data_IF_546893969237
#
_entry.id   IF_546893969237
#
_cell.length_a   1.000
_cell.length_b   1.000
_cell.length_c   1.000
_cell.angle_alpha   90.00
_cell.angle_beta   90.00
_cell.angle_gamma   90.00
#
_symmetry.space_group_name_H-M   'P 1'
#
loop_
_entity.id
_entity.type
_entity.pdbx_description
1 polymer ?
#
# COMPACT_ATOMS: atom_id res chain seq x y z
N UNK A 1 -11.01 -9.96 -12.21
CA UNK A 1 -9.82 -9.88 -13.06
C UNK A 1 -8.93 -9.18 -11.37
N UNK A 2 -7.67 -10.18 -10.92
CA UNK A 2 -7.39 -9.40 -9.38
C UNK A 2 -6.21 -8.22 -9.81
N UNK A 3 -6.63 -6.79 -9.26
CA UNK A 3 -5.03 -6.32 -9.21
C UNK A 3 -4.21 -6.64 -7.93
N UNK A 4 -2.54 -6.64 -8.46
CA UNK A 4 -1.88 -7.41 -7.10
C UNK A 4 -1.13 -5.98 -7.00
N UNK A 5 -0.39 -5.69 -6.04
CA UNK A 5 -0.05 -4.61 -5.11
C UNK A 5 1.58 -5.29 -4.52
N UNK A 6 2.44 -4.18 -5.18
CA UNK A 6 3.80 -4.58 -4.82
C UNK A 6 4.27 -3.29 -4.39
N UNK A 7 5.28 -2.82 -3.68
CA UNK A 7 6.10 -1.62 -3.48
C UNK A 7 6.92 -1.23 -4.56
N UNK A 8 7.23 -0.15 -4.85
CA UNK A 8 8.06 0.40 -6.10
C UNK A 8 9.39 0.37 -5.67
N UNK A 9 10.10 0.60 -6.66
CA UNK A 9 11.64 0.42 -6.89
C UNK A 9 12.12 1.58 -6.01
N UNK A 10 13.20 1.38 -5.62
CA UNK A 10 14.76 2.71 -5.66
C UNK A 10 13.66 3.68 -4.49
N UNK A 11 12.75 2.51 -3.16
CA UNK A 11 12.49 3.45 -2.00
C UNK A 11 13.22 3.33 -0.92
N UNK A 12 13.68 4.14 -0.19
CA UNK A 12 14.05 3.93 1.66
C UNK A 12 13.10 3.96 2.26
N UNK A 13 12.55 2.57 3.05
CA UNK A 13 11.33 3.07 3.77
C UNK A 13 11.89 2.71 5.11
N UNK A 14 10.85 3.87 6.33
CA UNK A 14 11.60 3.16 7.73
C UNK A 14 10.40 3.08 8.76
N UNK A 15 10.06 2.36 9.61
CA UNK A 15 9.29 2.54 10.45
C UNK A 15 9.46 3.43 11.63
N UNK A 16 9.06 4.33 11.91
CA UNK A 16 8.79 5.31 13.18
C UNK A 16 7.79 5.40 13.47
N UNK A 17 7.28 4.66 15.34
CA UNK A 17 6.55 4.86 15.70
C UNK A 17 5.48 3.40 15.16
N UNK A 18 4.04 4.26 15.09
CA UNK A 18 2.78 3.54 14.44
C UNK A 18 2.87 3.93 12.87
N UNK A 19 4.18 4.61 12.04
CA UNK A 19 4.05 5.02 10.92
C UNK A 19 5.16 4.80 10.15
N UNK A 20 4.85 4.55 8.61
CA UNK A 20 6.11 4.43 7.81
C UNK A 20 6.37 5.38 7.09
N UNK A 21 7.86 5.86 6.86
CA UNK A 21 8.36 6.93 6.37
C UNK A 21 8.99 6.43 5.07
N UNK A 22 8.71 7.32 3.43
CA UNK A 22 8.73 6.07 3.09
C UNK A 22 9.84 7.96 1.97
N UNK A 23 11.14 7.65 1.65
CA UNK A 23 11.74 8.46 0.69
C UNK A 23 12.12 7.95 -1.04
N UNK A 24 11.83 8.54 -1.37
CA UNK A 24 11.90 8.20 -3.12
C UNK A 24 13.30 8.51 -3.42
N UNK A 25 14.40 7.57 -4.00
CA UNK A 25 15.54 8.35 -4.51
C UNK A 25 15.54 8.91 -5.72
N UNK A 26 14.55 8.67 -6.26
CA UNK A 26 14.25 9.02 -7.95
C UNK A 26 13.95 10.74 -8.09
N UNK A 27 13.01 11.10 -7.06
CA UNK A 27 12.70 12.69 -7.04
C UNK A 27 12.74 12.91 -5.52
N UNK A 28 13.57 12.41 -4.54
CA UNK A 28 13.66 12.93 -3.08
C UNK A 28 12.38 13.18 -2.59
N UNK A 29 11.15 13.02 -3.08
CA UNK A 29 9.89 12.85 -2.28
C UNK A 29 10.21 11.91 -1.05
N UNK A 30 9.27 12.74 0.11
CA UNK A 30 9.32 11.88 1.47
C UNK A 30 7.56 11.74 1.15
N UNK A 31 7.12 10.47 1.84
CA UNK A 31 5.92 10.46 2.19
C UNK A 31 5.58 9.76 3.71
N UNK A 32 5.36 10.47 4.40
CA UNK A 32 4.62 9.49 5.98
C UNK A 32 3.45 8.87 5.92
N UNK A 33 3.27 8.00 6.06
CA UNK A 33 1.97 7.00 5.94
C UNK A 33 1.47 6.86 7.49
N UNK A 34 0.04 7.09 7.72
CA UNK A 34 -0.37 6.66 9.34
C UNK A 34 -0.66 4.83 9.12
N UNK A 35 -1.02 4.54 10.71
CA UNK A 35 -1.30 3.21 10.56
C UNK A 35 -1.77 2.29 9.55
N UNK A 36 -2.79 2.81 9.15
CA UNK A 36 -3.69 2.17 8.05
C UNK A 36 -3.01 1.96 6.71
N UNK A 37 -2.21 3.24 6.79
CA UNK A 37 -1.36 3.25 5.55
C UNK A 37 0.06 2.74 5.38
N UNK A 38 0.34 1.97 6.31
CA UNK A 38 1.48 1.60 6.78
C UNK A 38 0.83 -0.14 6.55
N UNK A 39 -0.26 0.07 6.91
CA UNK A 39 -0.71 -1.44 6.93
C UNK A 39 -0.61 -2.03 5.75
N UNK A 40 -1.47 -1.03 4.79
CA UNK A 40 -1.29 -1.21 3.73
C UNK A 40 -0.13 -1.27 2.96
N UNK A 41 0.84 -0.50 2.92
CA UNK A 41 2.48 -0.38 2.23
C UNK A 41 3.05 -2.40 3.01
N UNK A 42 3.04 -2.65 4.08
CA UNK A 42 3.44 -3.34 4.85
C UNK A 42 2.52 -4.80 3.75
N UNK A 43 1.29 -4.84 3.31
CA UNK A 43 1.09 -5.72 2.59
C UNK A 43 1.39 -6.38 1.20
N UNK A 44 1.83 -5.16 0.82
CA UNK A 44 1.98 -4.65 -0.72
C UNK A 44 3.03 -5.34 -0.88
N UNK A 45 3.55 -6.47 -1.22
CA UNK A 45 4.39 -7.67 -1.38
C UNK A 45 4.36 -8.59 -2.49
N UNK A 46 3.54 -7.98 -3.86
CA UNK A 46 3.36 -8.54 -5.06
C UNK A 46 2.44 -9.60 -5.45
N UNK A 47 1.94 -10.29 -4.40
CA UNK A 47 1.67 -11.14 -4.05
C UNK A 47 -0.66 -11.40 -3.77
N UNK A 48 -0.33 -10.22 -2.90
CA UNK A 48 -1.78 -9.72 -2.57
C UNK A 48 -2.19 -9.49 -3.51
N UNK A 49 -3.65 -9.25 -3.69
CA UNK A 49 -4.49 -8.86 -4.88
C UNK A 49 -5.46 -7.74 -3.66
N UNK A 50 -5.87 -6.37 -4.43
CA UNK A 50 -6.02 -5.33 -3.24
C UNK A 50 -7.59 -5.93 -2.49
N UNK A 51 -8.05 -7.02 -2.91
CA UNK A 51 -9.32 -7.76 -2.08
C UNK A 51 -8.53 -8.30 -0.94
N UNK A 52 -7.21 -8.86 -1.39
CA UNK A 52 -6.71 -9.60 0.02
C UNK A 52 -5.86 -8.47 1.04
N UNK A 53 -5.64 -7.70 0.56
CA UNK A 53 -5.48 -6.73 1.31
C UNK A 53 -6.48 -5.62 2.17
N UNK A 54 -7.71 -5.44 1.08
CA UNK A 54 -8.72 -4.82 1.64
C UNK A 54 -9.21 -6.00 3.08
N UNK A 55 -8.87 -7.22 2.77
CA UNK A 55 -9.14 -8.24 4.25
C UNK A 55 -8.95 -7.91 5.44
N UNK A 56 -6.88 -7.45 4.90
CA UNK A 56 -6.10 -7.44 6.05
C UNK A 56 -6.74 -6.39 6.87
N UNK A 57 -7.04 -5.24 6.29
CA UNK A 57 -7.33 -3.71 6.67
C UNK A 57 -9.19 -4.53 7.73
N UNK A 58 -9.71 -4.71 7.39
CA UNK A 58 -10.45 -5.10 7.48
C UNK A 58 -10.80 -6.09 9.34
N UNK A 59 -9.57 -7.03 9.53
CA UNK A 59 -9.19 -7.54 10.52
C UNK A 59 -8.45 -6.85 11.35
N UNK A 60 -7.71 -5.59 11.29
CA UNK A 60 -6.86 -5.24 11.79
C UNK A 60 -7.24 -3.98 12.80
N UNK A 61 -8.65 -3.56 11.68
CA UNK A 61 -9.42 -2.27 11.95
C UNK A 61 -10.61 -2.45 11.94
N UNK A 62 -11.37 -1.95 13.06
CA UNK A 62 -12.81 -2.37 13.08
C UNK A 62 -13.63 -1.12 12.06
N UNK A 63 -12.80 -1.22 10.94
CA UNK A 63 -14.07 -0.63 9.76
C UNK A 63 -14.69 -1.70 8.61
N UNK A 64 -16.26 -1.17 8.17
CA UNK A 64 -16.84 -2.12 7.46
C UNK A 64 -15.98 -2.26 5.99
N UNK A 65 -16.35 -3.36 5.20
CA UNK A 65 -15.86 -3.23 4.04
C UNK A 65 -15.75 -2.67 2.99
N UNK A 66 -16.87 -1.93 2.47
CA UNK A 66 -17.16 -0.74 1.70
C UNK A 66 -16.22 0.44 2.20
N UNK A 67 -16.09 0.90 3.44
CA UNK A 67 -15.55 1.82 3.81
C UNK A 67 -13.60 1.57 3.14
N UNK A 68 -13.45 0.04 3.87
CA UNK A 68 -12.27 -0.15 3.39
C UNK A 68 -11.38 -0.58 2.32
N UNK A 69 -12.84 -1.14 1.37
CA UNK A 69 -12.45 -1.18 0.08
C UNK A 69 -11.84 0.14 -0.54
N UNK A 70 -12.89 1.08 -0.23
CA UNK A 70 -12.52 2.02 -0.49
C UNK A 70 -11.28 2.94 -0.79
N UNK A 71 -11.04 3.25 0.87
CA UNK A 71 -9.79 3.71 1.11
C UNK A 71 -8.51 3.17 0.98
N UNK A 72 -8.65 1.98 0.54
CA UNK A 72 -7.69 0.80 -0.09
C UNK A 72 -7.32 1.34 -1.38
N UNK A 73 -8.13 1.38 -2.47
CA UNK A 73 -8.57 1.57 -3.70
C UNK A 73 -7.92 3.01 -3.74
N UNK A 74 -7.96 4.10 -3.37
CA UNK A 74 -7.71 5.30 -3.44
C UNK A 74 -6.39 5.14 -2.67
N UNK A 75 -5.77 5.27 -1.88
CA UNK A 75 -4.33 5.00 -1.15
C UNK A 75 -3.37 4.45 -2.38
N UNK A 76 -3.70 3.25 -2.78
CA UNK A 76 -3.36 2.45 -3.95
C UNK A 76 -3.08 3.69 -5.30
N UNK A 77 -4.07 3.86 -5.59
CA UNK A 77 -3.95 4.85 -7.09
C UNK A 77 -3.11 6.00 -7.00
N UNK A 78 -3.23 6.67 -5.86
CA UNK A 78 -2.23 7.55 -5.01
C UNK A 78 -1.22 7.92 -5.10
N UNK A 79 -0.57 6.63 -4.49
CA UNK A 79 0.79 5.97 -4.17
C UNK A 79 1.35 5.22 -5.36
N UNK A 80 0.45 4.75 -6.75
CA UNK A 80 0.87 4.27 -7.71
C UNK A 80 1.20 5.29 -8.63
N UNK A 81 0.36 6.25 -8.74
CA UNK A 81 0.75 7.40 -9.28
C UNK A 81 1.71 7.98 -8.95
N UNK A 82 2.63 8.28 -8.04
CA UNK A 82 3.25 8.42 -7.20
C UNK A 82 4.75 7.74 -7.48
N UNK A 83 4.68 6.48 -8.24
CA UNK A 83 5.58 5.55 -8.14
C UNK A 83 5.96 4.71 -6.59
N UNK A 84 5.35 5.11 -5.43
CA UNK A 84 5.45 4.58 -4.47
C UNK A 84 5.11 2.92 -4.42
N UNK A 85 3.78 3.05 -5.06
CA UNK A 85 3.18 1.25 -5.01
C UNK A 85 3.37 1.17 -6.58
N UNK A 86 3.24 0.18 -7.08
CA UNK A 86 2.84 -0.70 -8.31
C UNK A 86 2.17 -1.46 -8.49
N UNK A 87 1.55 -1.50 -9.74
CA UNK A 87 -0.01 -2.69 -9.74
C UNK A 87 0.47 -3.37 -10.76
N UNK A 88 -0.55 -4.33 -10.90
CA UNK A 88 -0.20 -5.58 -12.12
C UNK A 88 -1.58 -6.43 -12.06
N UNK A 89 -1.41 -7.32 -12.92
CA UNK A 89 -2.52 -8.68 -13.32
C UNK A 89 -1.95 -9.66 -13.00
N UNK A 90 -0.77 -9.26 -12.53
CA UNK A 90 -0.37 -11.15 -12.12
C UNK A 90 0.56 -10.50 -11.08
N UNK A 91 0.37 -11.84 -10.38
CA UNK A 91 1.13 -11.75 -8.98
C UNK A 91 2.59 -11.90 -9.12
N UNK A 92 3.39 -11.62 -8.42
CA UNK A 92 4.95 -11.74 -8.29
C UNK A 92 5.21 -13.39 -8.32
N UNK A 93 6.08 -13.67 -9.18
CA UNK A 93 6.58 -15.11 -8.43
C UNK A 93 7.20 -15.51 -7.30
#
# INVERSE_FOLDING_TARGET
MSVFVARGARLAARKVGGEMVILSAEDSSLFVLNEVGTTIWEAADGRRSIEAIVDAVCLEYDVDFDTAQRDVEEFVQTLAAAGVLSTSDQAVA
#
